data_IF_308367844220
#
_entry.id   IF_308367844220
#
_cell.length_a   1.000
_cell.length_b   1.000
_cell.length_c   1.000
_cell.angle_alpha   90.00
_cell.angle_beta   90.00
_cell.angle_gamma   90.00
#
_symmetry.space_group_name_H-M   'P 1'
#
loop_
_entity.id
_entity.type
_entity.pdbx_description
1 polymer ?
#
# COMPACT_ATOMS: atom_id res chain seq x y z
N UNK A 1 -11.93 12.95 9.48
CA UNK A 1 -12.06 11.72 10.58
C UNK A 1 -10.60 11.08 10.98
N UNK A 2 -10.71 10.98 12.53
CA UNK A 2 -9.91 10.39 12.94
C UNK A 2 -9.00 8.98 12.84
N UNK A 3 -8.24 8.30 12.90
CA UNK A 3 -7.79 7.14 13.02
C UNK A 3 -6.35 7.01 13.20
N UNK A 4 -6.24 6.06 13.85
CA UNK A 4 -4.58 5.52 14.59
C UNK A 4 -4.18 4.82 12.98
N UNK A 5 -2.62 5.11 12.95
CA UNK A 5 -2.35 4.02 11.90
C UNK A 5 -1.40 3.16 12.93
N UNK A 6 -1.37 2.21 12.95
CA UNK A 6 -0.72 0.98 13.55
C UNK A 6 -0.22 -0.90 13.04
N UNK A 7 0.97 -1.14 13.17
CA UNK A 7 1.03 -2.36 12.69
C UNK A 7 0.20 -3.45 12.69
N UNK A 8 -0.07 -4.07 11.56
CA UNK A 8 -1.11 -4.94 11.15
C UNK A 8 -0.60 -5.88 11.92
N UNK A 9 -1.18 -6.45 12.41
CA UNK A 9 -1.41 -8.09 13.07
C UNK A 9 -2.06 -9.10 11.99
N UNK A 10 -1.56 -10.71 12.95
CA UNK A 10 -2.84 -11.49 12.12
C UNK A 10 -4.24 -11.48 12.79
N UNK A 11 -4.22 -10.73 14.11
CA UNK A 11 -5.42 -10.51 14.50
C UNK A 11 -5.88 -9.69 13.05
N UNK A 12 -5.79 -8.47 13.18
CA UNK A 12 -6.45 -7.75 12.19
C UNK A 12 -6.51 -8.41 10.91
N UNK A 13 -6.25 -9.05 10.43
CA UNK A 13 -5.99 -9.76 9.33
C UNK A 13 -7.28 -10.62 9.11
N UNK A 14 -7.32 -11.35 10.15
CA UNK A 14 -8.76 -12.41 10.62
C UNK A 14 -9.88 -11.75 10.40
N UNK A 15 -10.03 -10.57 10.99
CA UNK A 15 -11.28 -9.66 11.36
C UNK A 15 -11.69 -9.17 9.29
N UNK A 16 -10.21 -9.17 8.86
CA UNK A 16 -10.96 -8.27 7.23
C UNK A 16 -11.28 -9.74 6.53
N UNK A 17 -10.40 -10.67 7.00
CA UNK A 17 -10.29 -11.80 5.64
C UNK A 17 -11.89 -12.09 5.05
N UNK A 18 -12.68 -11.96 5.83
CA UNK A 18 -13.73 -12.39 5.50
C UNK A 18 -14.29 -11.63 4.10
N UNK A 19 -14.52 -10.16 4.20
CA UNK A 19 -14.66 -8.88 3.38
C UNK A 19 -13.56 -8.45 2.69
N UNK A 20 -12.58 -9.35 2.90
CA UNK A 20 -11.57 -9.16 1.71
C UNK A 20 -11.83 -8.36 -0.19
N UNK A 21 -12.62 -9.13 -0.23
CA UNK A 21 -12.68 -8.93 -1.79
C UNK A 21 -14.58 -7.80 -2.02
N UNK A 22 -15.33 -7.87 -0.59
CA UNK A 22 -16.33 -7.45 -0.84
C UNK A 22 -16.70 -5.85 -0.28
N UNK A 23 -15.43 -5.98 0.87
CA UNK A 23 -15.80 -4.12 1.70
C UNK A 23 -14.38 -3.16 1.01
N UNK A 24 -13.10 -4.35 0.77
CA UNK A 24 -11.80 -3.47 0.38
C UNK A 24 -11.48 -3.91 -1.32
N UNK A 25 -11.99 -4.22 -1.05
CA UNK A 25 -11.83 -4.98 -3.36
C UNK A 25 -10.09 -5.06 -3.16
N UNK A 26 -9.95 -5.77 -2.50
CA UNK A 26 -8.92 -6.51 -2.66
C UNK A 26 -8.13 -6.95 -3.36
N UNK A 27 -7.00 -6.66 -4.56
CA UNK A 27 -6.21 -7.21 -5.53
C UNK A 27 -5.64 -8.74 -4.81
N UNK A 28 -5.33 -8.99 -3.44
CA UNK A 28 -4.52 -9.99 -2.88
C UNK A 28 -5.44 -11.28 -3.26
N UNK A 29 -5.16 -12.24 -3.10
CA UNK A 29 -5.69 -13.74 -2.11
C UNK A 29 -5.88 -13.35 -1.10
N UNK A 30 -6.28 -13.71 -0.27
CA UNK A 30 -6.41 -14.11 1.19
C UNK A 30 -5.12 -14.58 1.90
N UNK A 31 -4.88 -16.01 1.16
CA UNK A 31 -3.73 -16.43 2.02
C UNK A 31 -2.00 -15.44 1.12
N UNK A 32 -2.07 -15.21 0.52
CA UNK A 32 -1.12 -14.17 -0.01
C UNK A 32 -1.21 -13.02 0.76
N UNK A 33 -1.62 -12.58 1.08
CA UNK A 33 -1.28 -11.20 1.88
C UNK A 33 -1.22 -11.70 3.30
N UNK A 34 -1.66 -13.15 3.82
CA UNK A 34 -1.31 -13.55 5.48
C UNK A 34 0.18 -13.61 5.16
N UNK A 35 0.83 -14.48 3.93
CA UNK A 35 2.17 -15.08 3.62
C UNK A 35 3.01 -13.26 3.81
N UNK A 36 2.74 -12.73 3.17
CA UNK A 36 3.55 -11.48 3.20
C UNK A 36 3.34 -10.52 4.90
N UNK A 37 2.39 -10.90 5.53
CA UNK A 37 2.11 -10.44 6.86
C UNK A 37 3.39 -11.55 7.74
N UNK A 38 3.60 -12.26 7.63
CA UNK A 38 4.39 -13.39 8.21
C UNK A 38 5.91 -13.36 7.55
N UNK A 39 6.23 -12.56 6.71
CA UNK A 39 7.61 -12.12 6.22
C UNK A 39 8.16 -10.97 6.53
N UNK A 40 9.52 -11.49 7.28
CA UNK A 40 10.12 -10.10 8.04
C UNK A 40 10.57 -9.36 7.30
N UNK A 41 11.10 -9.34 5.84
CA UNK A 41 10.83 -8.14 4.83
C UNK A 41 9.75 -7.36 4.79
N UNK A 42 8.87 -8.01 4.86
CA UNK A 42 7.67 -7.38 4.68
C UNK A 42 6.95 -6.00 5.96
N UNK A 43 6.42 -4.92 5.70
CA UNK A 43 5.97 -4.11 7.14
C UNK A 43 4.55 -3.48 6.60
N UNK A 44 3.66 -4.02 6.88
CA UNK A 44 2.24 -3.69 6.86
C UNK A 44 1.53 -3.09 8.07
N UNK A 45 1.39 -1.93 7.97
CA UNK A 45 0.37 -1.28 8.44
C UNK A 45 -1.13 -1.02 8.57
N UNK A 46 -2.41 -0.68 9.53
CA UNK A 46 -3.56 -0.42 9.50
C UNK A 46 -3.76 0.88 9.57
N UNK A 47 -4.84 1.43 8.79
CA UNK A 47 -5.55 2.72 9.38
C UNK A 47 -7.06 2.11 10.40
N UNK A 48 -6.43 2.50 11.57
CA UNK A 48 -8.08 2.01 11.94
C UNK A 48 -8.88 3.24 13.05
N UNK A 49 -10.10 3.03 13.14
CA UNK A 49 -10.93 3.61 14.06
C UNK A 49 -11.68 3.01 15.31
N UNK A 50 -11.07 3.25 16.54
CA UNK A 50 -11.89 2.39 17.40
C UNK A 50 -11.59 0.93 17.13
N UNK A 51 -12.39 0.28 16.66
CA UNK A 51 -12.77 -1.27 16.22
C UNK A 51 -12.70 -1.10 14.63
N UNK A 52 -12.54 -0.44 14.26
CA UNK A 52 -13.07 -0.43 12.47
C UNK A 52 -11.85 0.03 11.86
N UNK A 53 -11.46 -1.08 10.99
CA UNK A 53 -10.06 -1.47 10.00
C UNK A 53 -10.70 -0.52 8.64
N UNK A 54 -10.02 0.33 8.57
CA UNK A 54 -10.62 1.13 7.28
C UNK A 54 -9.70 1.46 6.00
N UNK A 55 -8.73 0.59 6.29
CA UNK A 55 -7.57 0.68 5.42
C UNK A 55 -6.19 -0.47 5.72
N UNK A 56 -5.39 -0.44 5.23
CA UNK A 56 -4.17 -1.35 5.57
C UNK A 56 -3.04 -1.22 4.27
N UNK A 57 -1.52 -0.83 4.38
CA UNK A 57 -0.66 -0.79 3.44
C UNK A 57 0.52 -1.57 3.68
N UNK A 58 1.16 -2.01 2.85
CA UNK A 58 2.35 -2.15 3.39
C UNK A 58 3.91 -1.96 2.41
N UNK A 59 5.06 -2.47 2.47
CA UNK A 59 6.29 -2.62 2.01
C UNK A 59 7.22 -3.96 2.08
N UNK A 60 7.91 -3.93 1.35
CA UNK A 60 8.37 -4.96 1.46
C UNK A 60 10.16 -4.84 1.02
N UNK A 61 10.97 -5.28 1.85
CA UNK A 61 12.70 -4.70 1.04
C UNK A 61 13.32 -5.69 -0.25
N UNK A 62 13.71 -4.87 -0.78
CA UNK A 62 14.83 -5.51 -1.62
C UNK A 62 15.76 -5.03 -1.81
N UNK A 63 17.04 -5.25 -1.26
CA UNK A 63 18.04 -5.18 -0.89
C UNK A 63 18.29 -3.11 -0.32
N UNK A 64 18.48 -2.53 -1.46
CA UNK A 64 18.47 -0.89 -0.63
C UNK A 64 17.31 -0.41 -1.21
N UNK A 65 16.20 -0.87 -1.28
CA UNK A 65 15.03 -0.15 -1.48
C UNK A 65 14.05 -0.68 -1.08
N UNK A 66 12.75 -0.59 -0.87
CA UNK A 66 11.49 -0.44 -0.60
C UNK A 66 10.33 -0.55 -1.44
N UNK A 67 9.66 -1.47 -1.93
CA UNK A 67 8.45 -1.86 -2.66
C UNK A 67 7.22 -1.58 -2.50
N UNK A 68 6.43 -0.79 -2.47
CA UNK A 68 5.10 -0.35 -2.00
C UNK A 68 4.02 -2.04 -2.49
N UNK A 69 3.59 -2.60 -1.70
CA UNK A 69 2.93 -3.93 -2.28
C UNK A 69 1.47 -3.85 -2.66
N UNK A 70 0.78 -2.40 -1.56
CA UNK A 70 -0.55 -2.47 -1.83
C UNK A 70 -0.91 -1.57 -0.95
N UNK A 71 -1.84 -0.67 -1.03
CA UNK A 71 -2.96 0.45 -0.09
C UNK A 71 -3.84 0.52 -0.50
N UNK A 72 -4.96 -0.26 0.40
CA UNK A 72 -6.00 -0.32 0.32
C UNK A 72 -7.01 0.25 1.18
N UNK A 73 -8.33 0.74 0.48
CA UNK A 73 -8.96 1.41 1.71
C UNK A 73 -10.60 1.10 1.50
N UNK A 74 -10.90 0.87 2.51
CA UNK A 74 -12.46 0.02 2.61
C UNK A 74 -13.39 0.95 1.68
N UNK A 75 -13.79 0.44 0.84
CA UNK A 75 -14.67 1.02 -0.10
C UNK A 75 -15.64 2.09 0.46
N UNK A 76 -16.43 1.84 1.33
CA UNK A 76 -17.52 3.04 2.19
C UNK A 76 -15.91 3.63 3.43
N UNK A 77 -14.60 3.59 2.81
CA UNK A 77 -14.34 5.16 3.69
C UNK A 77 -13.08 6.00 2.85
N UNK A 78 -13.67 5.64 1.54
CA UNK A 78 -12.73 6.13 0.47
C UNK A 78 -12.75 7.62 0.51
N UNK A 79 -11.56 8.88 -0.12
CA UNK A 79 -11.83 10.36 -0.01
C UNK A 79 -11.67 10.74 1.19
N UNK A 80 -11.42 10.28 1.95
CA UNK A 80 -11.11 10.28 3.52
C UNK A 80 -10.27 10.77 4.06
N UNK A 81 -8.76 10.44 3.13
CA UNK A 81 -7.58 11.22 3.44
C UNK A 81 -6.66 9.28 4.03
N UNK A 82 -7.91 8.56 4.06
CA UNK A 82 -6.67 7.21 4.86
C UNK A 82 -5.61 7.11 3.84
N UNK A 83 -5.90 6.85 2.76
CA UNK A 83 -4.71 6.21 1.85
C UNK A 83 -3.59 7.49 2.33
N UNK A 84 -3.79 8.46 2.26
CA UNK A 84 -2.06 9.24 2.44
C UNK A 84 -2.16 9.48 3.89
N UNK A 85 -2.97 8.72 4.76
CA UNK A 85 -2.07 8.67 6.28
C UNK A 85 -1.06 7.70 6.00
N UNK A 86 -2.03 6.34 5.48
CA UNK A 86 -1.00 4.72 5.34
C UNK A 86 0.33 5.06 5.01
N UNK A 87 0.07 5.77 3.41
CA UNK A 87 1.34 5.95 2.95
C UNK A 87 2.72 7.28 3.71
N UNK A 88 2.08 7.85 4.49
CA UNK A 88 2.24 9.01 4.98
C UNK A 88 3.49 7.69 5.86
N UNK A 89 2.68 7.10 6.54
CA UNK A 89 3.27 6.09 7.85
C UNK A 89 4.66 5.33 6.99
N UNK A 90 4.18 4.63 5.62
CA UNK A 90 5.01 3.79 5.03
C UNK A 90 6.44 4.73 4.52
N UNK A 91 6.09 5.96 4.00
CA UNK A 91 7.31 6.48 4.02
C UNK A 91 8.34 6.59 5.29
N UNK A 92 7.76 7.18 6.07
CA UNK A 92 8.23 7.40 7.49
C UNK A 92 8.98 6.56 7.86
N UNK A 93 8.68 5.30 7.93
CA UNK A 93 9.46 4.26 8.20
C UNK A 93 10.30 3.52 7.58
N UNK A 94 10.27 3.79 5.99
CA UNK A 94 11.22 3.40 5.45
C UNK A 94 12.46 4.22 5.24
N UNK A 95 12.40 5.82 6.13
CA UNK A 95 13.31 6.71 5.72
C UNK A 95 14.21 6.14 6.78
N UNK A 96 13.79 5.89 7.92
CA UNK A 96 13.89 5.47 9.42
C UNK A 96 15.60 4.56 8.78
N UNK A 97 15.33 3.71 7.72
CA UNK A 97 16.19 2.66 7.35
C UNK A 97 17.17 2.93 6.69
N UNK A 98 17.44 3.97 6.44
CA UNK A 98 18.32 4.79 5.19
C UNK A 98 18.69 4.00 3.80
N UNK A 99 17.52 4.01 3.76
CA UNK A 99 17.25 3.19 1.83
C UNK A 99 17.65 3.73 0.93
N UNK A 100 17.41 3.98 -0.27
CA UNK A 100 17.90 4.62 -1.41
C UNK A 100 16.47 5.34 -2.13
N UNK A 101 15.84 4.58 -1.68
CA UNK A 101 14.00 4.62 -2.68
C UNK A 101 12.98 3.75 -1.98
N UNK A 102 12.20 4.27 -2.30
CA UNK A 102 10.64 3.70 -2.82
C UNK A 102 10.12 3.37 -3.84
N UNK A 103 9.98 2.21 -4.38
CA UNK A 103 9.12 1.95 -5.65
C UNK A 103 7.98 1.42 -5.77
N UNK A 104 6.74 1.56 -6.74
CA UNK A 104 6.03 0.89 -7.33
C UNK A 104 5.03 0.90 -8.17
N UNK A 105 4.01 0.29 -7.96
CA UNK A 105 3.58 0.13 -9.51
C UNK A 105 2.34 0.29 -9.11
N UNK A 106 1.54 1.39 -10.37
CA UNK A 106 0.64 1.36 -10.14
C UNK A 106 -0.16 1.28 -11.99
N UNK A 107 -1.31 1.07 -11.57
CA UNK A 107 -2.56 1.30 -13.37
C UNK A 107 -2.34 1.95 -14.16
N UNK A 108 -2.00 2.16 -14.74
CA UNK A 108 -1.80 3.39 -16.28
C UNK A 108 -3.26 4.27 -15.80
N UNK A 109 -4.43 3.17 -15.70
CA UNK A 109 -5.84 4.09 -15.59
C UNK A 109 -6.38 4.60 -14.28
N UNK A 110 -5.60 4.71 -13.46
CA UNK A 110 -5.53 4.92 -11.95
C UNK A 110 -5.05 6.07 -11.66
N UNK A 111 -5.89 7.24 -11.89
CA UNK A 111 -4.90 7.92 -12.37
C UNK A 111 -5.30 9.33 -10.78
N UNK A 112 -6.41 8.97 -9.77
CA UNK A 112 -6.58 9.33 -8.24
C UNK A 112 -5.13 8.61 -7.78
N UNK A 113 -4.87 7.31 -7.95
CA UNK A 113 -3.45 7.19 -6.89
C UNK A 113 -2.01 7.49 -7.70
N UNK A 114 -2.30 7.80 -9.10
CA UNK A 114 -1.06 8.72 -9.90
C UNK A 114 -0.82 10.30 -8.87
N UNK A 115 -1.76 10.28 -8.69
CA UNK A 115 -1.87 11.97 -8.12
C UNK A 115 -1.90 12.01 -6.84
N UNK A 116 -1.95 10.84 -6.08
CA UNK A 116 -1.73 10.59 -4.70
C UNK A 116 -0.29 10.46 -4.41
N UNK A 117 0.72 10.00 -5.39
CA UNK A 117 1.98 9.21 -4.95
C UNK A 117 2.97 10.76 -5.94
N UNK A 118 2.65 11.18 -6.64
CA UNK A 118 3.10 12.58 -7.44
C UNK A 118 3.32 13.34 -6.10
N UNK A 119 2.00 13.68 -5.74
CA UNK A 119 1.82 14.79 -4.16
C UNK A 119 2.56 14.57 -3.26
N UNK A 120 3.34 12.82 -2.95
CA UNK A 120 4.05 12.68 -1.93
C UNK A 120 5.64 12.50 -2.85
N UNK A 121 6.09 13.12 -3.43
CA UNK A 121 7.28 13.40 -4.59
C UNK A 121 7.89 12.45 -5.44
N UNK A 122 7.13 11.00 -5.15
CA UNK A 122 6.85 9.86 -6.38
C UNK A 122 6.85 10.69 -7.98
N UNK A 123 8.10 9.65 -8.71
CA UNK A 123 8.05 10.19 -10.31
C UNK A 123 7.83 9.05 -10.87
N UNK A 124 7.62 9.10 -12.24
CA UNK A 124 7.54 7.85 -13.31
C UNK A 124 8.62 8.06 -13.56
N UNK A 125 8.77 6.80 -13.70
CA UNK A 125 10.60 6.02 -14.57
C UNK A 125 10.64 5.13 -15.08
N UNK A 126 9.08 4.88 -15.51
CA UNK A 126 8.97 3.52 -16.59
C UNK A 126 7.81 3.07 -16.49
N UNK A 127 7.35 2.27 -17.63
CA UNK A 127 6.09 1.72 -17.86
C UNK A 127 6.60 0.02 -17.75
N UNK A 128 5.73 -0.97 -16.87
CA UNK A 128 5.85 -2.42 -17.24
C UNK A 128 4.44 -2.59 -18.24
N UNK A 129 4.58 -2.96 -19.12
CA UNK A 129 3.31 -3.22 -20.23
C UNK A 129 2.59 -4.46 -20.04
N UNK A 130 1.32 -4.40 -20.19
CA UNK A 130 0.24 -4.95 -19.60
C UNK A 130 0.20 -6.05 -18.45
N UNK A 131 0.79 -5.55 -17.36
CA UNK A 131 1.30 -5.86 -16.00
C UNK A 131 -0.28 -6.53 -15.00
N UNK A 132 -1.37 -5.81 -15.55
CA UNK A 132 -2.07 -5.94 -14.85
C UNK A 132 -2.98 -7.24 -15.54
N UNK A 133 -3.77 -7.99 -15.59
CA UNK A 133 -4.95 -8.89 -15.89
C UNK A 133 -4.48 -8.96 -17.23
N UNK A 134 -3.02 -8.85 -17.91
CA UNK A 134 -2.34 -8.72 -19.62
C UNK A 134 -3.21 -7.88 -20.64
N UNK A 135 -3.60 -6.93 -20.27
CA UNK A 135 -4.28 -6.18 -20.16
C UNK A 135 -4.02 -4.26 -20.29
N UNK A 136 -3.51 -3.90 -19.07
CA UNK A 136 -3.36 -2.67 -18.53
C UNK A 136 -1.78 -2.71 -18.52
N UNK A 137 -1.23 -1.65 -18.98
CA UNK A 137 0.50 -1.11 -18.23
C UNK A 137 0.01 -0.91 -17.16
N UNK A 138 1.21 -0.94 -16.07
CA UNK A 138 1.66 -0.42 -14.94
C UNK A 138 2.98 0.62 -15.16
N UNK A 139 2.58 2.03 -14.19
CA UNK A 139 3.65 2.89 -14.66
C UNK A 139 4.25 2.50 -13.24
N UNK A 140 5.57 2.48 -13.40
CA UNK A 140 6.27 2.19 -12.32
C UNK A 140 6.99 3.60 -12.01
N UNK A 141 6.72 4.09 -10.59
CA UNK A 141 6.65 5.22 -9.83
C UNK A 141 8.09 5.51 -8.74
N UNK A 142 8.75 6.40 -8.56
CA UNK A 142 10.63 6.20 -7.40
C UNK A 142 9.97 7.67 -6.50
N UNK A 143 9.85 7.00 -5.40
CA UNK A 143 10.46 8.21 -4.39
C UNK A 143 11.86 8.17 -4.08
N UNK A 144 12.83 9.21 -4.45
CA UNK A 144 14.04 9.23 -4.29
C UNK A 144 14.56 9.80 -2.79
N UNK A 145 15.42 8.85 -1.92
CA UNK A 145 15.08 9.26 -0.71
C UNK A 145 16.40 10.02 -0.06
N UNK A 146 17.61 9.85 -1.28
CA UNK A 146 18.83 10.77 -1.12
C UNK A 146 18.64 12.07 -1.73
#
# INVERSE_FOLDING_TARGET
>A
MECDILPMTLDHFNKIEPVLTTEFDSFWKPSILKQELENTSSKYFIAINKNDILGFGGVWKAVDEYHITDIVVKKSSRSLGIGSLILEKLIQVVKDENVASITLEVNVNNIPAQKLYEKYGFKSVGVRKKYYNNTDDAIIMTLFLN
#
